data_IF_245668488759
#
_entry.id   IF_245668488759
#
_cell.length_a   1.000
_cell.length_b   1.000
_cell.length_c   1.000
_cell.angle_alpha   90.00
_cell.angle_beta   90.00
_cell.angle_gamma   90.00
#
_symmetry.space_group_name_H-M   'P 1'
#
loop_
_entity.id
_entity.type
_entity.pdbx_description
1 polymer ?
#
# COMPACT_ATOMS: atom_id res chain seq x y z
N UNK A 1 11.16 -6.92 16.75
CA UNK A 1 10.49 -7.36 15.18
C UNK A 1 11.94 -6.81 14.00
N UNK A 2 12.07 -7.26 12.94
CA UNK A 2 12.52 -6.76 11.83
C UNK A 2 11.83 -7.07 10.60
N UNK A 3 12.34 -5.56 9.98
CA UNK A 3 11.72 -5.53 8.84
C UNK A 3 13.03 -5.28 7.78
N UNK A 4 12.90 -5.86 6.17
CA UNK A 4 13.76 -6.02 5.41
C UNK A 4 13.26 -4.03 4.68
N UNK A 5 14.52 -3.57 4.38
CA UNK A 5 14.05 -2.32 3.57
C UNK A 5 15.16 -2.78 1.82
N UNK A 6 14.24 -2.65 0.98
CA UNK A 6 14.96 -2.15 -0.07
C UNK A 6 15.66 -0.50 -0.09
N UNK A 7 16.73 -0.39 0.06
CA UNK A 7 17.42 0.77 0.39
C UNK A 7 17.77 1.22 -1.44
N UNK A 8 17.19 0.46 -2.27
CA UNK A 8 17.76 1.36 -3.41
C UNK A 8 16.63 1.71 -4.72
N UNK A 9 15.75 1.52 -4.21
CA UNK A 9 14.48 2.02 -5.10
C UNK A 9 13.52 2.65 -4.66
N UNK A 10 13.00 3.57 -5.21
CA UNK A 10 12.66 5.32 -5.47
C UNK A 10 13.14 6.10 -5.78
N UNK A 11 12.34 7.38 -6.38
CA UNK A 11 13.24 8.58 -6.77
C UNK A 11 14.19 9.35 -5.91
N UNK A 12 13.61 9.09 -4.95
CA UNK A 12 14.66 9.80 -3.56
C UNK A 12 15.78 9.03 -2.94
N UNK A 13 16.18 7.79 -3.45
CA UNK A 13 16.86 6.79 -3.13
C UNK A 13 18.20 6.75 -2.88
N UNK A 14 19.35 6.25 -2.28
CA UNK A 14 18.71 5.88 -1.00
C UNK A 14 18.38 6.57 0.11
N UNK A 15 18.88 7.90 -0.19
CA UNK A 15 18.68 9.06 1.11
C UNK A 15 17.47 9.22 1.73
N UNK A 16 16.50 9.31 0.81
CA UNK A 16 15.03 9.23 2.06
C UNK A 16 14.63 7.91 2.51
N UNK A 17 15.23 7.19 1.97
CA UNK A 17 14.48 5.37 2.33
C UNK A 17 15.75 5.42 3.74
N UNK A 18 16.93 5.50 3.80
CA UNK A 18 17.93 5.58 5.54
C UNK A 18 17.04 6.54 6.20
N UNK A 19 17.19 7.93 5.81
CA UNK A 19 16.11 8.55 6.71
C UNK A 19 15.26 8.84 7.66
N UNK A 20 13.85 7.71 6.68
CA UNK A 20 13.27 7.16 7.03
C UNK A 20 12.90 6.42 8.02
N UNK A 21 14.17 5.22 8.15
CA UNK A 21 14.50 4.38 8.59
C UNK A 21 15.24 4.76 9.70
N UNK A 22 16.38 5.80 9.88
CA UNK A 22 16.41 6.60 10.97
C UNK A 22 15.48 7.19 12.16
N UNK A 23 14.20 8.02 11.86
CA UNK A 23 13.51 7.84 12.27
C UNK A 23 12.60 6.85 12.93
N UNK A 24 12.47 5.96 12.20
CA UNK A 24 11.95 4.65 12.62
C UNK A 24 12.51 3.73 14.03
N UNK A 25 13.71 4.03 13.86
CA UNK A 25 14.50 3.16 14.93
C UNK A 25 14.66 3.91 15.89
N UNK A 26 14.73 5.67 16.07
CA UNK A 26 14.15 6.81 17.10
C UNK A 26 13.09 6.30 17.58
N UNK A 27 11.98 6.30 17.04
CA UNK A 27 10.59 6.02 17.75
C UNK A 27 9.95 4.89 18.22
N UNK A 28 10.65 3.93 17.37
CA UNK A 28 10.04 2.42 17.99
C UNK A 28 11.35 1.55 18.58
N UNK A 29 11.49 1.06 19.87
CA UNK A 29 12.50 0.93 20.21
C UNK A 29 12.62 -0.88 19.93
N UNK A 30 11.52 -1.35 19.70
CA UNK A 30 10.63 -2.86 19.42
C UNK A 30 11.85 -3.38 17.88
N UNK A 31 11.77 -2.32 17.09
CA UNK A 31 12.47 -2.26 15.54
C UNK A 31 13.49 -2.32 15.38
N UNK A 32 13.91 -3.17 14.64
CA UNK A 32 15.32 -3.64 13.64
C UNK A 32 14.96 -3.69 12.60
N UNK A 33 15.72 -2.98 11.84
CA UNK A 33 16.13 -2.73 10.07
C UNK A 33 16.77 -3.36 9.20
N UNK A 34 16.93 -4.14 8.14
CA UNK A 34 17.81 -4.08 7.74
C UNK A 34 17.56 -3.90 6.32
N UNK A 35 18.71 -2.59 5.68
CA UNK A 35 19.07 -1.82 4.83
C UNK A 35 19.44 -2.39 3.88
N UNK A 36 18.82 -3.10 2.83
CA UNK A 36 19.67 -3.54 1.44
C UNK A 36 19.62 -2.87 0.53
N UNK A 37 21.20 -3.02 -0.22
CA UNK A 37 21.60 -2.33 -1.16
C UNK A 37 23.07 -1.97 -0.98
N UNK A 38 23.83 -0.74 -1.75
CA UNK A 38 25.20 -0.20 -1.54
C UNK A 38 25.54 -0.19 -0.37
N UNK A 39 26.23 -0.54 0.57
CA UNK A 39 26.40 -0.20 1.34
C UNK A 39 27.24 0.94 1.80
N UNK A 40 28.23 1.51 0.88
CA UNK A 40 29.03 3.01 0.90
C UNK A 40 27.38 3.83 0.69
N UNK A 41 26.90 3.63 -0.30
CA UNK A 41 25.69 4.95 -0.72
C UNK A 41 24.72 5.29 0.59
N UNK A 42 24.38 4.01 1.52
CA UNK A 42 23.50 3.75 2.27
C UNK A 42 24.19 4.27 3.37
N UNK A 43 25.84 4.55 3.92
CA UNK A 43 26.53 4.64 5.13
C UNK A 43 26.47 6.45 5.08
N UNK A 44 26.18 6.95 3.75
CA UNK A 44 26.45 8.72 3.85
C UNK A 44 25.25 9.09 4.42
N UNK A 45 24.21 8.39 4.73
CA UNK A 45 22.79 8.86 5.37
C UNK A 45 22.66 8.32 6.86
N UNK A 46 23.47 7.21 7.22
CA UNK A 46 23.30 6.64 9.21
C UNK A 46 23.64 7.64 9.99
N UNK A 47 23.05 7.81 10.81
CA UNK A 47 23.22 8.41 12.05
C UNK A 47 23.48 7.83 12.84
N UNK A 48 23.34 6.50 13.09
CA UNK A 48 23.26 5.40 14.07
C UNK A 48 23.42 4.27 13.21
N UNK A 49 24.09 2.91 13.82
CA UNK A 49 24.19 1.51 13.67
C UNK A 49 23.21 0.74 14.58
N UNK A 50 22.61 1.84 15.21
CA UNK A 50 22.05 0.99 16.04
C UNK A 50 20.61 0.05 16.21
N UNK A 51 20.82 -0.81 16.08
CA UNK A 51 19.25 -1.84 15.65
C UNK A 51 19.39 -1.88 13.83
N UNK A 52 20.45 -1.19 12.96
CA UNK A 52 20.35 -1.14 11.78
C UNK A 52 21.27 -1.99 11.35
N UNK A 53 21.28 -2.88 10.15
CA UNK A 53 21.61 -4.32 9.68
C UNK A 53 22.12 -3.82 7.98
N UNK A 54 22.96 -3.72 7.64
CA UNK A 54 23.00 -3.16 6.09
C UNK A 54 23.61 -4.82 5.12
N UNK A 55 22.59 -4.80 4.55
CA UNK A 55 22.70 -6.31 3.37
C UNK A 55 23.39 -5.62 2.21
N UNK A 56 24.74 -5.97 2.06
CA UNK A 56 25.61 -5.35 0.77
C UNK A 56 25.10 -6.05 -0.41
N UNK A 57 25.17 -5.19 -1.47
CA UNK A 57 24.58 -6.12 -2.86
C UNK A 57 24.54 -4.58 -3.82
N UNK A 58 25.50 -4.77 -4.86
CA UNK A 58 25.65 -3.87 -6.09
C UNK A 58 24.74 -3.79 -7.01
N UNK A 59 23.76 -4.78 -7.09
CA UNK A 59 22.38 -5.06 -7.67
C UNK A 59 21.49 -4.69 -7.07
N UNK A 60 20.73 -3.54 -8.23
CA UNK A 60 18.99 -3.33 -8.25
C UNK A 60 18.38 -4.08 -10.01
N UNK A 61 16.45 -3.56 -9.13
CA UNK A 61 15.83 -3.72 -10.81
C UNK A 61 15.47 -2.49 -10.58
N UNK A 62 15.83 -2.21 -12.33
CA UNK A 62 15.35 -0.66 -12.63
C UNK A 62 14.09 -0.44 -13.28
N UNK A 63 13.46 0.60 -13.09
CA UNK A 63 11.94 0.67 -13.08
C UNK A 63 12.29 -0.12 -14.82
N UNK A 64 12.87 0.33 -15.70
CA UNK A 64 12.46 -0.08 -17.46
C UNK A 64 12.59 -1.36 -17.70
N UNK A 65 13.06 -2.29 -16.75
CA UNK A 65 12.87 -3.59 -16.86
C UNK A 65 11.33 -4.31 -16.72
N UNK A 66 11.49 -5.22 -17.40
CA UNK A 66 10.55 -6.71 -17.47
C UNK A 66 10.38 -7.15 -15.85
N UNK A 67 9.54 -6.89 -15.18
CA UNK A 67 9.43 -7.47 -13.88
C UNK A 67 9.37 -8.90 -13.54
N UNK A 68 8.97 -9.59 -14.34
CA UNK A 68 9.27 -11.16 -13.98
C UNK A 68 10.26 -11.90 -14.31
N UNK A 69 11.12 -11.02 -15.44
CA UNK A 69 12.29 -11.42 -15.87
C UNK A 69 13.30 -10.78 -14.72
N UNK A 70 13.26 -9.67 -14.77
CA UNK A 70 14.33 -9.15 -13.40
C UNK A 70 14.03 -10.06 -12.06
N UNK A 71 13.14 -10.25 -11.78
CA UNK A 71 13.40 -10.95 -10.31
C UNK A 71 13.70 -12.19 -10.51
N UNK A 72 13.28 -12.93 -11.69
CA UNK A 72 13.96 -14.14 -11.62
C UNK A 72 15.65 -14.48 -12.22
N UNK A 73 15.76 -13.06 -12.97
CA UNK A 73 17.71 -13.03 -13.60
C UNK A 73 18.50 -12.56 -12.48
N UNK A 74 18.05 -11.45 -11.37
CA UNK A 74 18.59 -10.41 -10.76
C UNK A 74 18.77 -11.22 -9.05
N UNK A 75 18.70 -12.35 -9.09
CA UNK A 75 19.09 -13.01 -7.38
C UNK A 75 19.39 -12.06 -6.44
N UNK A 76 20.58 -11.31 -6.55
CA UNK A 76 21.04 -10.34 -5.93
C UNK A 76 20.53 -8.61 -5.56
N UNK A 77 19.67 -8.86 -6.45
CA UNK A 77 18.53 -7.38 -6.37
C UNK A 77 18.41 -7.21 -5.00
N UNK A 78 18.83 -5.61 -4.36
CA UNK A 78 18.08 -4.94 -3.53
C UNK A 78 16.97 -5.55 -2.57
N UNK A 79 16.02 -5.26 -4.21
CA UNK A 79 14.93 -6.06 -3.94
C UNK A 79 14.24 -7.28 -3.54
N UNK A 80 14.79 -8.05 -4.17
CA UNK A 80 14.89 -9.51 -4.37
C UNK A 80 15.50 -10.01 -2.84
N UNK A 81 16.80 -9.40 -2.28
CA UNK A 81 17.37 -9.99 -1.46
C UNK A 81 16.20 -9.28 0.08
N UNK A 82 15.85 -8.47 -0.33
CA UNK A 82 15.03 -7.88 1.04
C UNK A 82 13.56 -8.83 1.22
N UNK A 83 12.88 -9.47 0.33
CA UNK A 83 12.07 -10.51 -0.09
C UNK A 83 12.60 -11.73 0.36
N UNK A 84 13.73 -12.11 -0.02
CA UNK A 84 14.16 -13.10 0.61
C UNK A 84 14.89 -13.42 2.12
N UNK A 85 14.92 -12.37 2.38
CA UNK A 85 15.28 -11.99 4.09
C UNK A 85 13.53 -12.91 4.86
N UNK A 86 12.77 -12.33 4.25
CA UNK A 86 11.26 -12.56 4.64
C UNK A 86 11.29 -14.22 4.57
N UNK A 87 11.33 -14.50 3.05
CA UNK A 87 11.01 -16.22 2.77
C UNK A 87 12.25 -16.99 4.13
N UNK A 88 13.50 -16.44 4.01
CA UNK A 88 14.16 -17.21 5.16
C UNK A 88 14.05 -16.99 6.42
N UNK A 89 13.02 -16.32 6.93
CA UNK A 89 12.78 -15.89 8.20
C UNK A 89 13.73 -14.88 9.42
N UNK A 90 14.60 -14.54 8.09
CA UNK A 90 15.11 -13.76 8.66
C UNK A 90 14.92 -12.18 8.89
N UNK A 91 13.43 -11.83 8.39
CA UNK A 91 13.10 -10.61 8.37
C UNK A 91 11.06 -10.80 8.61
N UNK A 92 10.72 -9.91 9.57
CA UNK A 92 9.11 -10.29 9.74
C UNK A 92 8.61 -9.62 8.23
N UNK A 93 8.92 -8.29 7.87
CA UNK A 93 8.36 -7.57 6.76
C UNK A 93 8.54 -7.29 5.79
N UNK A 94 8.56 -7.03 4.39
CA UNK A 94 9.40 -6.14 3.65
C UNK A 94 8.66 -4.89 2.90
N UNK A 95 9.83 -4.01 2.48
CA UNK A 95 9.29 -3.07 2.24
C UNK A 95 10.30 -2.26 0.52
N UNK A 96 9.58 -2.02 -0.27
CA UNK A 96 10.26 -1.08 -1.35
C UNK A 96 9.59 0.31 -1.77
N UNK A 97 9.79 1.02 -1.94
CA UNK A 97 10.05 2.48 -3.15
C UNK A 97 9.79 2.24 -4.58
N UNK A 98 10.61 0.90 -4.76
CA UNK A 98 10.72 0.50 -6.16
C UNK A 98 9.69 0.27 -6.79
N UNK A 99 10.01 -0.69 -8.31
CA UNK A 99 9.17 -0.88 -9.38
C UNK A 99 7.68 -1.78 -8.87
N UNK A 100 6.90 -0.92 -8.91
CA UNK A 100 5.54 -2.15 -8.51
C UNK A 100 5.53 -3.30 -8.77
N UNK A 101 5.52 -3.30 -9.92
CA UNK A 101 5.74 -4.89 -10.55
C UNK A 101 6.69 -5.73 -10.27
N UNK A 102 8.04 -5.48 -10.40
CA UNK A 102 9.34 -6.13 -9.81
C UNK A 102 8.56 -6.65 -8.19
N UNK A 103 8.12 -5.93 -7.53
CA UNK A 103 7.80 -5.93 -6.12
C UNK A 103 6.67 -7.34 -5.66
N UNK A 104 5.54 -6.62 -6.32
CA UNK A 104 4.68 -7.82 -7.06
C UNK A 104 5.06 -8.97 -7.22
N UNK A 105 5.88 -9.30 -8.03
CA UNK A 105 6.49 -10.03 -8.41
C UNK A 105 7.62 -10.93 -7.32
N UNK A 106 7.91 -10.22 -6.57
CA UNK A 106 9.33 -10.99 -5.25
C UNK A 106 8.29 -11.29 -4.36
N UNK A 107 7.14 -10.38 -4.10
CA UNK A 107 6.12 -10.88 -3.20
C UNK A 107 5.74 -12.29 -3.50
N UNK A 108 5.17 -12.38 -5.11
CA UNK A 108 5.01 -14.21 -5.08
C UNK A 108 5.00 -15.34 -5.43
N UNK A 109 6.68 -15.11 -5.91
CA UNK A 109 7.73 -15.74 -5.93
C UNK A 109 8.98 -16.04 -5.27
N UNK A 110 9.04 -15.42 -4.25
CA UNK A 110 10.05 -15.11 -3.24
C UNK A 110 9.53 -15.56 -1.80
N UNK A 111 8.42 -14.50 -1.86
CA UNK A 111 7.63 -14.37 -0.44
C UNK A 111 6.55 -15.65 -0.07
N UNK A 112 5.91 -15.78 -1.28
CA UNK A 112 5.15 -16.48 -1.98
C UNK A 112 3.75 -16.18 -1.23
N UNK A 113 2.42 -17.09 -1.39
CA UNK A 113 0.96 -16.73 -1.23
C UNK A 113 0.95 -17.02 0.14
N UNK A 114 -0.21 -17.12 0.33
CA UNK A 114 -1.09 -17.88 1.69
C UNK A 114 -1.62 -18.71 1.38
N UNK A 115 -1.53 -19.90 2.54
CA UNK A 115 -2.48 -21.14 1.65
C UNK A 115 -4.39 -20.43 1.96
N UNK A 116 -4.70 -21.19 0.69
CA UNK A 116 -6.35 -20.71 0.61
C UNK A 116 -6.25 -19.71 -0.40
N UNK A 117 -5.38 -18.64 -0.39
CA UNK A 117 -5.60 -17.17 -1.18
C UNK A 117 -4.69 -17.65 -2.41
N UNK A 118 -5.76 -16.89 -3.61
CA UNK A 118 -5.86 -17.60 -4.85
C UNK A 118 -4.55 -16.28 -5.45
N UNK A 119 -4.85 -15.31 -5.15
CA UNK A 119 -3.89 -14.05 -5.64
C UNK A 119 -4.01 -12.88 -4.76
N UNK A 120 -2.91 -12.27 -4.76
CA UNK A 120 -2.66 -11.26 -3.81
C UNK A 120 -3.39 -10.18 -4.24
N UNK A 121 -3.55 -9.19 -3.44
CA UNK A 121 -4.20 -7.91 -3.86
C UNK A 121 -3.16 -6.29 -3.57
N UNK A 122 -3.10 -5.71 -4.51
CA UNK A 122 -2.74 -3.96 -4.29
C UNK A 122 -3.71 -3.49 -3.28
N UNK A 123 -3.14 -2.89 -1.69
CA UNK A 123 -4.19 -2.49 -0.46
C UNK A 123 -3.70 -1.45 -0.56
N UNK A 124 -3.35 -0.03 -0.96
CA UNK A 124 -3.41 1.40 -0.40
C UNK A 124 -4.63 2.09 0.89
N UNK A 125 -4.32 2.60 1.31
CA UNK A 125 -5.36 3.24 2.24
C UNK A 125 -5.51 4.87 1.20
N UNK A 126 -6.61 5.11 0.84
CA UNK A 126 -7.14 6.40 0.24
C UNK A 126 -7.91 7.25 1.27
N UNK A 127 -7.41 8.33 0.61
CA UNK A 127 -8.27 9.90 1.86
C UNK A 127 -9.27 10.25 2.09
N UNK A 128 -9.96 10.32 2.51
CA UNK A 128 -11.37 10.59 2.75
C UNK A 128 -11.38 12.36 3.33
N UNK A 129 -12.47 12.99 2.81
CA UNK A 129 -12.32 14.45 3.45
C UNK A 129 -12.50 14.80 4.90
N UNK A 130 -13.09 13.74 5.67
CA UNK A 130 -13.30 13.50 7.06
C UNK A 130 -11.87 13.17 7.75
N UNK A 131 -10.77 12.55 6.66
CA UNK A 131 -9.29 12.56 7.67
C UNK A 131 -8.98 10.40 7.83
N UNK A 132 -10.46 10.09 7.23
CA UNK A 132 -10.15 8.48 8.62
C UNK A 132 -9.34 7.67 7.53
N UNK A 133 -9.88 8.09 6.08
CA UNK A 133 -9.38 6.79 4.98
C UNK A 133 -10.50 6.11 4.71
N UNK A 134 -9.97 5.02 3.86
CA UNK A 134 -10.92 3.75 3.64
C UNK A 134 -9.62 2.88 2.58
N UNK A 135 -9.37 1.54 2.84
CA UNK A 135 -8.79 0.33 2.24
C UNK A 135 -9.16 0.33 0.84
N UNK A 136 -8.94 0.39 -0.36
CA UNK A 136 -9.19 -0.26 -1.64
C UNK A 136 -8.34 -1.17 -1.70
N UNK A 137 -9.05 -2.55 -2.33
CA UNK A 137 -8.84 -3.89 -3.24
C UNK A 137 -9.41 -3.97 -4.30
N UNK A 138 -8.69 -4.32 -4.95
CA UNK A 138 -7.11 -4.32 -5.67
C UNK A 138 -7.27 -3.26 -6.27
N UNK A 139 -5.88 -2.39 -6.23
CA UNK A 139 -5.15 -1.55 -7.81
C UNK A 139 -4.56 -1.92 -8.57
N UNK A 140 -4.35 -3.00 -8.81
CA UNK A 140 -3.56 -3.27 -9.87
C UNK A 140 -2.49 -4.72 -9.82
N UNK A 141 -2.78 -5.77 -9.03
CA UNK A 141 -2.00 -6.63 -8.79
C UNK A 141 -2.52 -7.22 -9.92
N UNK A 142 -4.12 -7.74 -10.35
CA UNK A 142 -5.04 -8.94 -10.81
C UNK A 142 -5.99 -7.82 -11.93
N UNK A 143 -5.61 -7.67 -13.32
CA UNK A 143 -6.15 -6.77 -14.00
C UNK A 143 -7.60 -8.17 -14.60
N UNK A 144 -7.24 -9.04 -14.36
CA UNK A 144 -8.35 -9.90 -14.53
C UNK A 144 -8.59 -10.64 -13.22
N UNK A 145 -9.49 -10.27 -12.68
CA UNK A 145 -10.15 -11.20 -11.40
C UNK A 145 -10.85 -12.16 -11.29
N UNK A 146 -11.43 -13.07 -11.11
CA UNK A 146 -12.65 -13.74 -10.53
C UNK A 146 -13.32 -13.53 -9.49
N UNK A 147 -14.86 -13.68 -9.30
CA UNK A 147 -15.11 -13.53 -8.08
C UNK A 147 -15.10 -13.88 -6.60
N UNK A 148 -14.15 -15.23 -6.82
CA UNK A 148 -13.34 -15.28 -5.30
C UNK A 148 -12.40 -14.70 -5.41
N UNK A 149 -11.45 -14.30 -6.01
CA UNK A 149 -10.53 -13.30 -5.65
C UNK A 149 -11.29 -12.02 -5.09
N UNK A 150 -12.55 -11.19 -5.41
CA UNK A 150 -12.91 -10.13 -4.71
C UNK A 150 -13.64 -10.75 -3.10
N UNK A 151 -13.99 -12.27 -3.25
CA UNK A 151 -14.76 -12.61 -1.93
C UNK A 151 -13.20 -12.27 -0.87
N UNK A 152 -12.36 -12.88 -1.48
CA UNK A 152 -11.28 -12.83 -0.49
C UNK A 152 -10.85 -11.29 -0.10
N UNK A 153 -10.51 -10.87 -1.11
CA UNK A 153 -9.95 -9.33 -1.09
C UNK A 153 -11.00 -8.58 0.38
N UNK A 154 -12.65 -8.74 0.38
CA UNK A 154 -13.38 -8.18 1.19
C UNK A 154 -13.07 -8.85 2.54
N UNK A 155 -13.06 -9.80 2.97
CA UNK A 155 -12.17 -10.56 3.99
C UNK A 155 -11.15 -10.14 4.73
N UNK A 156 -10.10 -9.74 3.75
CA UNK A 156 -8.40 -9.49 3.62
C UNK A 156 -8.61 -8.09 4.18
N UNK A 157 -9.25 -7.17 3.52
CA UNK A 157 -9.53 -5.84 3.84
C UNK A 157 -9.65 -5.50 5.63
N UNK A 158 -11.13 -6.58 5.07
CA UNK A 158 -11.95 -6.38 6.84
C UNK A 158 -11.49 -6.71 8.04
N UNK A 159 -10.20 -7.21 7.90
CA UNK A 159 -9.32 -7.61 8.66
C UNK A 159 -8.41 -6.74 9.06
N UNK A 160 -7.90 -6.14 7.79
CA UNK A 160 -6.48 -4.98 8.34
C UNK A 160 -7.28 -3.98 9.11
N UNK A 161 -8.51 -3.48 8.03
CA UNK A 161 -9.14 -2.28 8.87
C UNK A 161 -9.24 -2.47 10.61
N UNK A 162 -9.99 -4.00 10.89
CA UNK A 162 -10.28 -3.96 12.24
C UNK A 162 -9.12 -4.09 13.21
N UNK A 163 -8.26 -4.79 12.49
CA UNK A 163 -6.73 -5.16 13.60
C UNK A 163 -5.55 -3.67 13.34
N UNK A 164 -5.63 -3.12 12.13
CA UNK A 164 -4.32 -2.61 11.77
C UNK A 164 -5.03 -0.63 12.01
N UNK A 165 -5.86 -0.37 11.52
CA UNK A 165 -6.67 -0.25 11.38
C UNK A 165 -7.75 0.89 13.06
N UNK A 166 -8.04 -0.12 13.63
CA UNK A 166 -8.78 0.04 14.71
C UNK A 166 -10.50 0.46 14.23
N UNK A 167 -10.79 -0.15 13.36
CA UNK A 167 -12.11 0.16 13.41
C UNK A 167 -12.92 -1.18 13.28
N UNK A 168 -13.76 -1.00 14.61
CA UNK A 168 -14.95 -2.00 15.03
C UNK A 168 -16.09 -2.35 13.85
N UNK A 169 -16.15 -3.58 13.60
CA UNK A 169 -16.83 -3.82 12.61
C UNK A 169 -16.98 -2.81 11.18
N UNK A 170 -15.60 -3.01 10.51
CA UNK A 170 -15.47 -2.30 8.69
C UNK A 170 -16.51 -2.75 8.53
N UNK A 171 -16.93 -1.37 7.87
CA UNK A 171 -17.99 -1.48 6.42
C UNK A 171 -17.20 -1.64 5.31
N UNK A 172 -17.83 -2.91 4.56
CA UNK A 172 -17.39 -3.57 3.23
C UNK A 172 -17.56 -2.82 1.64
N UNK A 173 -17.73 -2.38 1.13
CA UNK A 173 -18.50 -1.81 0.31
C UNK A 173 -17.88 -2.70 -1.49
N UNK A 174 -18.89 -2.79 -2.36
CA UNK A 174 -18.45 -3.27 -3.54
C UNK A 174 -18.39 -2.18 -4.50
N UNK A 175 -17.31 -1.72 -5.32
CA UNK A 175 -17.60 -0.80 -6.02
C UNK A 175 -18.32 -1.05 -7.16
N UNK A 176 -18.89 0.13 -7.55
CA UNK A 176 -20.15 -0.89 -8.80
C UNK A 176 -20.42 1.24 -9.60
N UNK A 177 -21.15 0.60 -10.70
CA UNK A 177 -21.84 1.81 -11.22
C UNK A 177 -22.76 2.11 -10.68
N UNK A 178 -23.60 2.07 -9.48
CA UNK A 178 -25.28 2.00 -9.23
C UNK A 178 -25.06 1.54 -7.56
N UNK A 179 -26.07 2.07 -6.81
CA UNK A 179 -26.24 1.64 -5.23
C UNK A 179 -26.83 0.48 -5.08
N UNK A 180 -27.87 -0.01 -6.40
CA UNK A 180 -29.12 -0.89 -6.32
C UNK A 180 -28.31 -2.09 -6.26
N UNK A 181 -28.84 -3.63 -5.55
CA UNK A 181 -28.01 -5.10 -5.47
C UNK A 181 -27.97 -5.24 -6.99
N UNK A 182 -28.71 -5.05 -8.07
CA UNK A 182 -28.62 -5.68 -9.30
C UNK A 182 -27.65 -5.04 -10.21
N UNK A 183 -27.01 -3.72 -9.85
CA UNK A 183 -25.77 -3.10 -10.50
C UNK A 183 -24.50 -3.81 -11.08
N UNK A 184 -24.49 -3.54 -11.92
CA UNK A 184 -22.86 -3.71 -12.94
C UNK A 184 -22.75 -4.94 -13.25
N UNK A 185 -21.32 -5.16 -13.93
CA UNK A 185 -21.26 -6.68 -14.49
C UNK A 185 -21.85 -7.68 -14.11
N UNK A 186 -20.91 -8.86 -14.87
CA UNK A 186 -21.49 -10.02 -14.33
C UNK A 186 -20.97 -10.72 -13.02
N UNK A 187 -19.59 -9.96 -13.19
CA UNK A 187 -18.51 -10.30 -12.06
C UNK A 187 -19.24 -9.69 -10.86
N UNK A 188 -19.35 -8.03 -10.77
CA UNK A 188 -19.73 -7.82 -9.54
C UNK A 188 -21.01 -8.15 -8.82
N UNK A 189 -22.44 -8.59 -10.19
CA UNK A 189 -23.66 -9.74 -9.97
C UNK A 189 -23.06 -10.60 -8.92
N UNK A 190 -21.94 -11.46 -9.48
CA UNK A 190 -21.40 -12.67 -8.63
C UNK A 190 -20.97 -12.61 -7.45
N UNK A 191 -19.68 -11.30 -7.25
CA UNK A 191 -19.39 -10.84 -6.11
C UNK A 191 -20.34 -10.58 -4.77
N UNK A 192 -21.17 -9.58 -5.23
CA UNK A 192 -22.54 -8.83 -4.54
C UNK A 192 -23.24 -10.14 -3.64
N UNK A 193 -23.97 -11.07 -4.71
CA UNK A 193 -24.09 -12.22 -4.05
C UNK A 193 -23.35 -13.23 -3.10
N UNK A 194 -22.01 -13.47 -3.39
CA UNK A 194 -21.05 -13.95 -2.52
C UNK A 194 -21.02 -13.22 -1.18
N UNK A 195 -20.85 -11.91 -1.07
CA UNK A 195 -20.63 -10.93 -0.05
C UNK A 195 -21.60 -11.04 0.82
N UNK A 196 -23.00 -11.39 0.64
CA UNK A 196 -23.90 -11.08 1.13
C UNK A 196 -24.23 -12.06 2.38
N UNK A 197 -23.56 -13.59 2.45
CA UNK A 197 -23.06 -14.51 2.88
C UNK A 197 -21.81 -14.15 3.61
N UNK A 198 -21.12 -13.23 3.69
CA UNK A 198 -19.38 -13.27 3.91
C UNK A 198 -19.30 -12.90 5.70
N UNK A 199 -18.39 -13.37 6.08
CA UNK A 199 -18.30 -13.11 7.41
C UNK A 199 -17.20 -11.65 7.78
N UNK A 200 -18.16 -10.33 7.03
CA UNK A 200 -17.83 -9.20 7.16
C UNK A 200 -19.43 -8.29 7.19
N UNK A 201 -18.85 -7.02 7.50
CA UNK A 201 -20.20 -5.99 7.28
C UNK A 201 -20.29 -5.43 6.17
N UNK A 202 -21.04 -6.26 5.33
CA UNK A 202 -21.25 -5.92 3.75
C UNK A 202 -22.03 -4.67 4.32
N UNK A 203 -21.78 -3.72 3.37
CA UNK A 203 -23.04 -2.52 3.01
C UNK A 203 -23.32 -2.41 1.88
N UNK A 204 -23.08 -3.44 0.85
CA UNK A 204 -23.96 -3.10 -0.38
C UNK A 204 -22.71 -2.62 -1.58
N UNK A 205 -23.36 -2.49 -2.26
CA UNK A 205 -22.90 -1.55 -3.92
C UNK A 205 -22.58 0.29 -3.26
N UNK A 206 -20.78 0.64 -3.66
CA UNK A 206 -20.80 2.04 -3.60
C UNK A 206 -20.19 2.33 -4.93
N UNK A 207 -20.27 3.51 -5.18
CA UNK A 207 -20.07 4.56 -6.47
C UNK A 207 -19.12 5.19 -6.28
N UNK A 208 -18.19 5.16 -8.01
CA UNK A 208 -17.01 6.12 -7.30
C UNK A 208 -16.92 7.15 -6.98
N UNK A 209 -17.79 7.92 -6.82
CA UNK A 209 -17.90 9.35 -6.88
C UNK A 209 -18.29 9.37 -5.41
N UNK A 210 -18.63 8.88 -4.77
CA UNK A 210 -19.02 8.79 -3.35
C UNK A 210 -17.40 8.28 -2.49
N UNK A 211 -16.60 7.36 -3.05
CA UNK A 211 -15.24 7.52 -2.37
C UNK A 211 -14.93 8.68 -1.19
N UNK A 212 -14.07 9.46 -1.64
CA UNK A 212 -13.55 10.41 -0.78
C UNK A 212 -14.85 10.82 0.37
N UNK A 213 -15.92 10.66 0.22
CA UNK A 213 -17.14 10.90 1.67
C UNK A 213 -16.80 10.42 2.92
N UNK A 214 -16.35 8.65 2.23
CA UNK A 214 -15.90 8.02 3.76
C UNK A 214 -17.40 6.85 3.41
N UNK A 215 -17.78 6.36 2.22
CA UNK A 215 -18.60 5.66 1.72
C UNK A 215 -18.80 4.40 2.52
N UNK A 216 -17.58 3.53 2.96
CA UNK A 216 -17.15 2.85 3.48
C UNK A 216 -15.96 2.62 4.01
N UNK A 217 -15.35 1.76 5.17
CA UNK A 217 -13.61 1.36 5.62
C UNK A 217 -13.22 1.02 4.59
N UNK A 218 -13.36 -0.28 4.31
CA UNK A 218 -12.87 -1.12 3.01
C UNK A 218 -13.83 -0.97 1.50
N UNK A 219 -13.42 -0.68 0.51
CA UNK A 219 -13.63 -1.18 -0.76
C UNK A 219 -12.67 -1.95 -1.60
N UNK A 220 -14.05 -3.01 -2.37
CA UNK A 220 -13.19 -3.92 -3.05
C UNK A 220 -13.96 -3.78 -4.93
N UNK A 221 -12.73 -4.32 -5.61
CA UNK A 221 -12.72 -3.86 -6.90
C UNK A 221 -11.90 -5.21 -7.66
N UNK A 222 -11.97 -5.42 -8.97
CA UNK A 222 -11.08 -5.92 -9.78
C UNK A 222 -9.57 -5.05 -9.84
N UNK A 223 -8.56 -5.59 -10.16
CA UNK A 223 -7.26 -4.77 -9.91
C UNK A 223 -7.43 -3.69 -11.65
N UNK A 224 -8.26 -3.85 -12.25
CA UNK A 224 -8.42 -2.84 -13.56
C UNK A 224 -8.68 -1.64 -12.61
N UNK A 225 -10.21 -2.10 -12.54
CA UNK A 225 -11.32 -1.13 -11.72
C UNK A 225 -10.63 -0.09 -10.82
N UNK A 226 -9.81 -0.71 -10.11
CA UNK A 226 -9.29 0.06 -8.96
C UNK A 226 -7.98 0.85 -9.40
N UNK A 227 -6.95 0.27 -10.25
CA UNK A 227 -6.20 1.12 -10.80
C UNK A 227 -6.50 2.31 -11.26
N UNK A 228 -7.77 1.98 -12.53
CA UNK A 228 -8.40 3.42 -13.26
C UNK A 228 -8.91 4.77 -12.41
N UNK A 229 -9.72 3.62 -11.00
CA UNK A 229 -10.36 4.69 -10.32
C UNK A 229 -9.19 5.41 -9.28
N UNK A 230 -7.96 5.00 -8.47
CA UNK A 230 -6.64 4.99 -7.97
C UNK A 230 -5.80 6.60 -9.23
N UNK A 231 -5.54 6.29 -10.34
CA UNK A 231 -5.16 6.87 -11.38
C UNK A 231 -5.91 8.53 -11.76
N UNK A 232 -7.22 8.32 -11.61
CA UNK A 232 -8.57 8.75 -12.23
C UNK A 232 -8.43 10.03 -10.71
N UNK A 233 -8.20 9.74 -9.49
CA UNK A 233 -8.22 10.28 -8.41
C UNK A 233 -7.02 11.26 -8.24
N UNK A 234 -5.60 10.13 -8.59
CA UNK A 234 -4.47 11.03 -8.54
C UNK A 234 -4.74 12.09 -9.59
N UNK A 235 -5.23 12.06 -10.79
CA UNK A 235 -4.89 12.57 -11.84
C UNK A 235 -5.74 13.88 -11.68
N UNK A 236 -6.85 13.48 -11.10
CA UNK A 236 -7.96 15.14 -10.69
C UNK A 236 -7.35 15.52 -10.12
N UNK A 237 -6.39 15.04 -8.66
CA UNK A 237 -6.25 15.63 -7.52
C UNK A 237 -5.18 17.00 -8.48
N UNK A 238 -4.19 16.43 -9.02
CA UNK A 238 -2.97 16.74 -9.43
C UNK A 238 -3.52 18.35 -10.39
N UNK A 239 -4.56 18.05 -11.72
CA UNK A 239 -4.81 19.15 -12.58
C UNK A 239 -5.78 20.23 -11.08
N UNK A 240 -6.77 19.62 -10.27
CA UNK A 240 -7.13 20.78 -9.60
C UNK A 240 -6.16 21.54 -8.38
N UNK A 241 -5.01 20.88 -8.21
CA UNK A 241 -4.28 21.83 -7.63
C UNK A 241 -3.36 22.57 -8.20
N UNK A 242 -3.22 22.34 -9.91
CA UNK A 242 -2.13 23.15 -10.76
C UNK A 242 -2.73 23.88 -11.23
N UNK A 243 -4.25 24.22 -11.97
CA UNK A 243 -5.08 25.14 -12.08
C UNK A 243 -5.66 25.79 -10.60
N UNK A 244 -5.42 25.70 -9.67
CA UNK A 244 -5.90 26.76 -8.42
C UNK A 244 -4.28 27.50 -8.16
N UNK A 245 -3.02 26.66 -8.32
CA UNK A 245 -1.68 27.50 -8.61
C UNK A 245 -1.91 28.35 -9.34
N UNK A 246 -2.29 27.99 -10.89
CA UNK A 246 -2.11 29.02 -11.83
C UNK A 246 -3.07 30.54 -11.64
N UNK A 247 -4.00 30.18 -11.40
CA UNK A 247 -4.91 31.32 -10.46
C UNK A 247 -4.61 32.25 -9.58
N UNK A 248 -3.89 31.88 -8.66
CA UNK A 248 -2.92 32.25 -7.25
C UNK A 248 -1.55 32.82 -7.86
N UNK A 249 -1.19 32.43 -8.94
CA UNK A 249 0.22 33.21 -9.46
C UNK A 249 -0.23 34.01 -10.59
N UNK A 250 -1.53 34.46 -10.78
CA UNK A 250 -1.89 35.19 -12.13
C UNK A 250 -1.48 36.55 -12.08
N UNK A 251 -1.56 37.22 -10.70
CA UNK A 251 -1.66 38.63 -10.43
C UNK A 251 -0.64 39.04 -9.33
N UNK A 252 -0.24 40.03 -9.13
CA UNK A 252 0.26 40.60 -7.69
C UNK A 252 -0.74 40.74 -6.73
N UNK A 253 -2.06 40.69 -7.23
CA UNK A 253 -2.94 40.95 -5.50
C UNK A 253 -3.10 39.50 -5.38
N UNK A 254 -3.23 38.59 -6.81
CA UNK A 254 -3.74 36.85 -6.50
C UNK A 254 -2.21 36.36 -5.38
N UNK A 255 -1.25 37.00 -6.26
CA UNK A 255 0.12 36.48 -4.98
C UNK A 255 0.22 36.90 -3.42
N UNK A 256 -0.44 38.09 -3.53
CA UNK A 256 -0.43 38.12 -1.80
C UNK A 256 -1.35 37.62 -1.22
N UNK A 257 -2.57 37.65 -2.03
CA UNK A 257 -3.77 36.06 -1.22
C UNK A 257 -3.45 34.81 -0.97
N UNK A 258 -2.18 34.20 -1.72
CA UNK A 258 -1.62 33.28 -2.24
C UNK A 258 -1.04 32.68 -0.97
N UNK A 259 0.16 33.84 -0.47
CA UNK A 259 0.91 33.89 0.56
C UNK A 259 -0.01 33.51 1.97
N UNK A 260 -0.72 34.46 2.36
CA UNK A 260 -2.10 33.74 3.43
C UNK A 260 -2.29 32.43 2.97
N UNK A 261 -2.66 32.30 2.06
CA UNK A 261 -3.83 30.94 2.12
C UNK A 261 -2.40 29.93 1.59
N UNK A 262 -1.48 30.01 1.65
CA UNK A 262 -0.51 28.73 1.41
C UNK A 262 -0.49 27.91 2.63
N UNK A 263 -0.48 28.32 3.85
CA UNK A 263 -0.18 27.33 5.02
C UNK A 263 -1.42 26.48 4.55
N UNK A 264 -2.86 27.01 4.63
CA UNK A 264 -3.91 26.10 4.31
C UNK A 264 -4.40 25.07 3.49
N UNK A 265 -3.67 25.68 2.11
CA UNK A 265 -3.37 24.85 1.21
C UNK A 265 -2.34 23.73 1.09
N UNK A 266 -1.48 23.64 2.19
CA UNK A 266 -0.73 23.13 2.22
C UNK A 266 -1.48 21.75 2.87
N UNK A 267 -1.75 21.92 4.13
CA UNK A 267 -2.75 21.44 5.05
C UNK A 267 -3.72 20.43 4.16
N UNK A 268 -4.41 21.39 3.23
CA UNK A 268 -5.23 20.44 1.83
C UNK A 268 -4.59 19.63 0.98
N UNK A 269 -3.32 19.65 0.25
CA UNK A 269 -2.47 18.85 -0.18
C UNK A 269 -1.79 17.94 0.60
N UNK A 270 -1.32 18.01 1.45
CA UNK A 270 -1.19 16.50 2.97
C UNK A 270 -2.11 15.86 3.05
N UNK A 271 -3.51 16.23 3.24
CA UNK A 271 -4.49 15.70 3.35
C UNK A 271 -5.32 14.98 2.10
N UNK A 272 -4.57 15.23 1.05
CA UNK A 272 -5.13 14.35 -0.23
C UNK A 272 -3.62 13.69 -0.68
N UNK A 273 -2.29 13.48 0.20
CA UNK A 273 -1.34 12.63 0.36
C UNK A 273 -1.55 11.22 0.75
N UNK A 274 -1.90 10.12 0.24
CA UNK A 274 -1.97 8.95 1.04
C UNK A 274 -0.40 8.19 1.34
N UNK A 275 0.25 8.85 0.97
CA UNK A 275 1.58 8.04 1.24
C UNK A 275 1.55 8.51 3.03
N UNK A 276 1.17 9.53 3.85
CA UNK A 276 1.05 9.93 5.11
C UNK A 276 0.05 8.48 5.73
N UNK A 277 -0.90 7.65 5.21
CA UNK A 277 -1.60 6.52 5.66
C UNK A 277 -0.43 5.30 6.00
N UNK A 278 0.84 5.37 4.84
CA UNK A 278 1.71 4.24 4.64
C UNK A 278 1.84 4.05 3.57
N UNK A 279 2.22 2.89 2.82
CA UNK A 279 2.22 2.51 1.43
C UNK A 279 1.30 0.88 0.98
N UNK A 280 1.08 0.92 0.25
CA UNK A 280 0.27 -0.07 -0.35
C UNK A 280 0.63 -1.33 -0.19
N UNK A 281 0.27 -2.50 0.72
CA UNK A 281 0.32 -3.15 1.18
C UNK A 281 -0.32 -4.76 0.14
N UNK A 282 0.51 -5.48 -0.33
CA UNK A 282 0.43 -6.46 -0.66
C UNK A 282 -0.11 -7.34 0.23
N UNK A 283 -1.69 -8.01 -0.06
CA UNK A 283 -2.13 -8.75 1.09
C UNK A 283 -2.30 -10.01 0.46
N UNK A 284 -2.25 -11.06 0.76
CA UNK A 284 -2.21 -12.70 0.64
C UNK A 284 -0.95 -13.29 0.73
N UNK A 285 -0.16 -12.49 0.73
CA UNK A 285 1.28 -13.19 0.60
C UNK A 285 1.38 -13.48 2.25
N UNK A 286 2.62 -14.35 2.35
CA UNK A 286 2.92 -15.28 3.87
C UNK A 286 4.00 -14.34 4.90
N UNK A 287 4.00 -13.06 4.08
CA UNK A 287 4.11 -12.01 5.33
C UNK A 287 3.73 -10.63 4.96
N UNK A 288 3.71 -9.22 5.58
CA UNK A 288 3.51 -7.88 4.96
C UNK A 288 4.73 -7.77 4.36
N UNK A 289 4.04 -7.10 2.63
CA UNK A 289 4.84 -7.00 1.93
C UNK A 289 4.52 -5.51 1.09
N UNK A 290 5.75 -4.46 1.48
CA UNK A 290 4.69 -3.21 1.77
C UNK A 290 5.42 -2.40 0.22
N UNK A 291 4.60 -1.66 -0.82
CA UNK A 291 5.14 -0.86 -1.76
C UNK A 291 4.83 0.92 -1.41
N UNK A 292 5.75 0.98 -1.20
CA UNK A 292 6.17 2.50 -0.70
C UNK A 292 6.00 3.28 -2.26
N UNK A 293 5.43 4.64 -1.91
CA UNK A 293 5.29 5.61 -3.42
C UNK A 293 6.77 5.43 -3.81
N UNK A 294 6.53 5.39 -5.47
CA UNK A 294 8.33 6.03 -6.23
C UNK A 294 8.64 7.44 -5.64
N UNK A 295 7.73 8.29 -5.45
CA UNK A 295 8.26 9.77 -5.26
C UNK A 295 8.07 9.75 -3.47
N UNK A 296 8.10 8.58 -2.87
CA UNK A 296 8.36 8.70 -1.37
C UNK A 296 9.07 9.60 -0.39
N UNK A 297 9.30 10.62 0.28
CA UNK A 297 10.28 11.36 1.00
C UNK A 297 10.20 10.27 2.70
N UNK A 298 11.56 10.78 3.23
CA UNK A 298 11.94 10.23 4.81
C UNK A 298 10.62 10.05 5.91
N UNK A 299 9.38 11.10 5.18
CA UNK A 299 8.47 10.54 5.75
C UNK A 299 7.66 9.94 4.81
N UNK A 300 7.63 9.58 4.32
CA UNK A 300 6.67 8.27 3.44
C UNK A 300 6.95 7.47 4.25
N UNK A 301 8.20 6.99 4.06
CA UNK A 301 9.06 6.02 4.35
C UNK A 301 8.69 5.45 6.01
N UNK A 302 9.31 6.70 6.70
CA UNK A 302 8.79 6.36 8.31
C UNK A 302 7.00 5.67 8.24
N UNK A 303 6.04 6.65 7.16
CA UNK A 303 4.83 5.85 7.41
C UNK A 303 4.24 4.54 6.58
N UNK A 304 5.18 4.60 5.80
CA UNK A 304 5.35 2.76 5.50
C UNK A 304 5.89 2.07 6.59
N UNK A 305 6.91 1.96 7.35
CA UNK A 305 7.50 1.35 8.60
C UNK A 305 6.93 1.42 9.32
N UNK A 306 5.81 2.71 10.19
CA UNK A 306 4.87 2.06 11.30
C UNK A 306 3.49 0.98 10.81
N UNK A 307 2.89 1.89 9.55
CA UNK A 307 2.53 0.60 8.97
C UNK A 307 2.42 -0.89 9.35
N UNK A 308 3.69 -1.25 8.40
CA UNK A 308 4.35 -2.49 8.68
C UNK A 308 4.58 -3.06 9.84
N UNK A 309 5.61 -2.27 10.64
CA UNK A 309 5.32 -2.57 12.30
C UNK A 309 3.84 -2.71 12.85
N UNK A 310 2.63 -1.91 12.84
CA UNK A 310 1.58 -2.54 13.14
C UNK A 310 0.83 -3.92 12.52
N UNK A 311 1.06 -3.63 11.19
CA UNK A 311 0.91 -5.44 10.51
C UNK A 311 1.27 -6.70 11.33
N UNK A 312 2.79 -6.74 11.42
CA UNK A 312 3.44 -7.37 11.90
C UNK A 312 2.85 -7.77 13.66
N UNK A 313 3.05 -6.57 14.17
CA UNK A 313 2.96 -6.73 15.96
C UNK A 313 0.72 -6.97 15.89
N UNK A 314 0.12 -6.93 14.95
CA UNK A 314 -1.06 -6.94 15.45
C UNK A 314 -1.76 -8.63 14.82
N UNK A 315 -0.70 -9.26 14.35
CA UNK A 315 -0.83 -10.70 13.67
C UNK A 315 -1.91 -10.38 12.50
N UNK A 316 -1.43 -9.87 11.52
CA UNK A 316 -2.70 -9.57 10.46
C UNK A 316 -2.77 -10.49 9.91
N UNK A 317 -1.44 -11.43 9.16
CA UNK A 317 -1.40 -12.81 8.53
C UNK A 317 -2.09 -13.79 9.01
N UNK A 318 -1.58 -14.09 9.90
CA UNK A 318 -2.29 -15.35 10.91
C UNK A 318 -3.94 -15.11 11.28
N UNK A 319 -4.27 -13.94 11.34
CA UNK A 319 -5.75 -13.88 11.24
C UNK A 319 -6.22 -13.92 10.15
N UNK A 320 -5.93 -13.23 9.20
CA UNK A 320 -6.30 -13.74 8.02
C UNK A 320 -6.34 -15.20 7.37
N UNK A 321 -5.59 -15.58 7.75
CA UNK A 321 -4.80 -17.59 7.54
C UNK A 321 -6.80 -18.09 8.49
N UNK A 322 -6.25 -17.87 9.83
CA UNK A 322 -7.29 -18.25 10.48
C UNK A 322 -8.76 -17.97 10.12
N UNK A 323 -9.47 -17.07 9.41
CA UNK A 323 -10.51 -16.96 9.37
C UNK A 323 -10.85 -17.40 7.98
N UNK A 324 -9.59 -17.35 6.65
CA UNK A 324 -9.76 -18.13 5.31
C UNK A 324 -10.31 -19.45 5.63
N UNK A 325 -9.27 -20.50 6.83
CA UNK A 325 -9.84 -21.88 7.00
C UNK A 325 -10.85 -22.06 7.27
N UNK A 326 -11.39 -21.46 8.13
CA UNK A 326 -13.06 -21.66 8.52
C UNK A 326 -13.93 -21.67 7.69
N UNK A 327 -13.66 -20.32 6.98
CA UNK A 327 -14.66 -20.34 5.36
C UNK A 327 -14.38 -21.85 4.36
N UNK A 328 -13.43 -22.01 4.43
CA UNK A 328 -12.81 -23.18 3.30
C UNK A 328 -13.97 -24.53 4.36
N UNK A 329 -14.26 -24.47 5.22
CA UNK A 329 -14.28 -25.88 6.13
C UNK A 329 -16.45 -25.77 6.31
N UNK A 330 -16.66 -24.70 5.50
CA UNK A 330 -18.51 -24.64 5.60
C UNK A 330 -18.72 -24.71 4.11
#
# INVERSE_FOLDING_TARGET
MKIAIDAMGGDHAPKAVVLGAMKAIKEYSDLHITLVGKEEEIRQYLTSDERITILHTDEKIESTEEPVRAVRRKKQASMVLAAQQVKDGEADACISAGSTGALMAAGLFVVGRMEGIERPALSPTMPTVDGKGFVMLDVGANVDAKSIHLYQYAVMGSVYAEKVRGIENPRVGLLNVGTEDGKGNELSKQVFAMLKDAPINFVGNVESRDLLQGVADVVVCDGFTGNVALKSLEGTALALFSMLKEQLMSSFTSKLAAAVLKPKLMVLKDKMDYSEYGGAALFGLKAPVIKAHGSSNDQSIFSAIRQTREMVAKEVIPTISSVMEKESLQ
#
